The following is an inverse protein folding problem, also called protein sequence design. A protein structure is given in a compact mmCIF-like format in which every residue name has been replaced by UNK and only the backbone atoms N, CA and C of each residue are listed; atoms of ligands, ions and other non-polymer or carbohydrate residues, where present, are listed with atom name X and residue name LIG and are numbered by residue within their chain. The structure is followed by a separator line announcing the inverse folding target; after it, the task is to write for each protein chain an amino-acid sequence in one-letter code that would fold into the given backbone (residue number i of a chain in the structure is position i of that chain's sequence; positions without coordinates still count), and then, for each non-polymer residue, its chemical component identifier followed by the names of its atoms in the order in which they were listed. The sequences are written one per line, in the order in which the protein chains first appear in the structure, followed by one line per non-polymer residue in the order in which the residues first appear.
data_IF_067616522913
#
_entry.id   IF_067616522913
#
_cell.length_a   1.000
_cell.length_b   1.000
_cell.length_c   1.000
_cell.angle_alpha   90.00
_cell.angle_beta   90.00
_cell.angle_gamma   90.00
#
_symmetry.space_group_name_H-M   'P 1'
#
loop_
_entity.id
_entity.type
_entity.pdbx_description
1 polymer ?
#
# COMPACT_ATOMS: atom_id res chain seq x y z
N UNK A 1 -41.80 15.47 26.99
CA UNK A 1 -40.78 16.67 26.92
C UNK A 1 -39.70 15.06 27.82
N UNK A 2 -38.68 15.72 27.48
CA UNK A 2 -37.36 14.84 27.81
C UNK A 2 -36.60 15.71 29.40
N UNK A 3 -36.60 14.99 30.08
CA UNK A 3 -36.59 15.88 31.22
C UNK A 3 -34.85 15.59 31.25
N UNK A 4 -34.16 16.54 31.73
CA UNK A 4 -33.06 16.84 31.68
C UNK A 4 -32.09 17.30 33.28
N UNK A 5 -31.02 16.71 33.29
CA UNK A 5 -30.31 17.74 35.09
C UNK A 5 -28.82 17.73 33.74
N UNK A 6 -28.80 19.05 34.79
CA UNK A 6 -27.60 19.50 34.27
C UNK A 6 -26.06 19.04 35.58
N UNK A 7 -24.84 18.53 34.96
CA UNK A 7 -24.09 18.02 35.92
C UNK A 7 -23.63 19.48 36.64
N UNK A 8 -23.89 19.91 38.29
CA UNK A 8 -22.87 21.02 39.09
C UNK A 8 -21.59 20.47 38.77
N UNK A 9 -21.21 21.06 38.15
CA UNK A 9 -19.72 21.54 38.00
C UNK A 9 -18.84 21.46 36.99
N UNK A 10 -19.07 21.23 35.98
CA UNK A 10 -18.59 21.06 34.39
C UNK A 10 -18.66 20.11 33.77
N UNK A 11 -18.20 19.44 32.73
CA UNK A 11 -18.34 18.20 31.74
C UNK A 11 -17.34 17.24 32.24
N UNK A 12 -18.06 16.10 31.90
CA UNK A 12 -17.47 14.84 32.21
C UNK A 12 -16.56 14.20 30.68
N UNK A 13 -15.64 13.63 30.55
CA UNK A 13 -15.62 12.80 29.72
C UNK A 13 -16.09 11.52 29.84
N UNK A 14 -16.52 10.83 28.78
CA UNK A 14 -16.42 9.44 28.25
C UNK A 14 -15.49 8.91 27.34
N UNK A 15 -14.68 8.04 27.67
CA UNK A 15 -13.90 7.63 26.83
C UNK A 15 -13.48 6.12 26.66
N UNK A 16 -13.90 5.93 25.01
CA UNK A 16 -14.22 4.29 24.85
C UNK A 16 -12.82 3.84 24.24
N UNK A 17 -11.99 4.80 23.61
CA UNK A 17 -10.91 4.52 22.22
C UNK A 17 -9.87 4.12 22.79
N UNK A 18 -9.81 3.54 24.56
CA UNK A 18 -8.24 3.11 24.89
C UNK A 18 -9.29 1.59 25.10
N UNK A 19 -10.25 1.25 24.70
CA UNK A 19 -11.40 -0.45 25.29
C UNK A 19 -12.23 -0.39 24.45
N UNK A 20 -11.55 -0.60 22.88
CA UNK A 20 -12.30 -0.37 21.98
C UNK A 20 -13.14 -1.83 21.50
N UNK A 21 -12.69 -3.03 22.93
CA UNK A 21 -13.00 -4.32 22.33
C UNK A 21 -14.60 -4.36 23.50
N UNK A 22 -14.83 -3.21 24.19
CA UNK A 22 -15.77 -3.23 25.29
C UNK A 22 -16.80 -1.71 24.63
N UNK A 23 -16.55 -1.11 23.35
CA UNK A 23 -17.33 -0.16 23.10
C UNK A 23 -17.95 -0.31 21.61
N UNK A 24 -17.63 -1.19 21.10
CA UNK A 24 -17.99 -1.13 19.55
C UNK A 24 -16.98 -2.37 18.78
N UNK A 25 -15.25 -2.03 18.71
CA UNK A 25 -14.41 -2.96 18.53
C UNK A 25 -14.15 -1.77 16.95
N UNK A 26 -15.40 -2.04 16.08
CA UNK A 26 -15.85 -1.10 14.84
C UNK A 26 -15.67 0.51 15.16
N UNK A 27 -16.15 0.25 16.49
CA UNK A 27 -16.56 2.08 16.61
C UNK A 27 -16.65 2.87 18.09
N UNK A 28 -15.96 3.25 18.66
CA UNK A 28 -15.67 3.62 19.59
C UNK A 28 -16.48 5.26 20.06
N UNK A 29 -17.47 5.31 20.45
CA UNK A 29 -18.48 6.76 20.65
C UNK A 29 -18.37 7.40 21.34
N UNK A 30 -16.76 8.26 21.61
CA UNK A 30 -16.15 9.06 22.55
C UNK A 30 -17.03 10.48 23.05
N UNK A 31 -17.54 10.17 24.20
CA UNK A 31 -18.57 11.61 24.46
C UNK A 31 -18.10 12.61 25.84
N UNK A 32 -18.22 13.37 25.32
CA UNK A 32 -18.63 14.62 27.03
C UNK A 32 -20.29 15.19 27.08
N UNK A 33 -20.30 14.00 28.39
CA UNK A 33 -21.51 14.82 29.05
C UNK A 33 -21.60 15.65 29.82
N UNK A 34 -22.69 17.10 29.42
CA UNK A 34 -22.48 18.26 31.07
C UNK A 34 -24.19 17.80 31.42
N UNK A 35 -24.83 16.57 31.03
CA UNK A 35 -25.95 16.70 31.61
C UNK A 35 -26.68 15.01 31.52
N UNK A 36 -27.80 14.79 32.21
CA UNK A 36 -28.07 13.67 32.42
C UNK A 36 -28.99 13.49 31.85
N UNK A 37 -30.12 13.28 30.68
CA UNK A 37 -31.18 12.95 29.65
C UNK A 37 -31.97 11.74 30.36
N UNK A 38 -33.10 11.45 30.65
CA UNK A 38 -34.13 10.78 31.15
C UNK A 38 -34.08 9.97 30.16
N UNK A 39 -34.32 9.71 28.78
CA UNK A 39 -34.12 9.29 27.37
C UNK A 39 -32.94 8.68 27.03
N UNK A 40 -31.59 9.64 26.98
CA UNK A 40 -30.44 9.26 26.56
C UNK A 40 -28.93 8.81 27.17
N UNK A 41 -29.52 9.03 28.72
CA UNK A 41 -28.74 8.84 30.16
C UNK A 41 -27.62 10.24 29.79
N UNK A 42 -26.24 10.11 29.82
CA UNK A 42 -25.50 10.59 30.18
C UNK A 42 -25.19 11.65 28.75
N UNK A 43 -25.23 12.43 28.16
CA UNK A 43 -25.15 13.25 27.03
C UNK A 43 -24.54 15.12 27.37
N UNK A 44 -24.24 15.49 26.32
CA UNK A 44 -23.85 16.83 25.89
C UNK A 44 -25.23 17.29 25.63
N UNK A 45 -25.57 18.02 26.46
CA UNK A 45 -27.31 18.74 26.41
C UNK A 45 -27.25 19.42 24.68
N UNK A 46 -26.09 20.34 24.15
CA UNK A 46 -26.15 20.89 23.21
C UNK A 46 -26.58 19.44 21.92
N UNK A 47 -26.07 18.37 22.02
CA UNK A 47 -26.22 17.05 21.25
C UNK A 47 -27.79 16.97 21.32
N UNK A 48 -28.34 17.04 22.41
CA UNK A 48 -30.01 16.73 22.06
C UNK A 48 -31.20 17.45 21.45
N UNK A 49 -30.19 18.90 20.69
CA UNK A 49 -31.34 19.69 19.94
C UNK A 49 -30.71 20.05 18.95
N UNK A 50 -29.57 19.36 18.29
CA UNK A 50 -28.58 19.71 17.15
C UNK A 50 -28.48 18.15 16.31
N UNK A 51 -28.30 17.88 15.20
CA UNK A 51 -27.72 16.91 14.63
C UNK A 51 -26.41 16.95 13.88
N UNK A 52 -25.74 17.86 14.20
CA UNK A 52 -24.08 17.97 14.23
C UNK A 52 -23.41 17.03 14.72
N UNK A 53 -22.69 15.85 14.29
CA UNK A 53 -21.85 15.05 15.62
C UNK A 53 -20.77 15.59 16.13
N UNK A 54 -20.38 17.08 15.86
CA UNK A 54 -19.49 17.44 16.86
C UNK A 54 -20.10 17.96 18.41
N UNK A 55 -21.33 18.26 18.20
CA UNK A 55 -22.07 18.85 19.45
C UNK A 55 -22.56 17.50 20.21
N UNK A 56 -21.81 16.09 19.86
CA UNK A 56 -22.71 14.79 20.17
C UNK A 56 -21.66 14.05 21.06
N UNK A 57 -20.58 13.97 20.07
CA UNK A 57 -19.03 13.50 19.76
C UNK A 57 -17.71 13.97 20.19
N UNK A 58 -17.11 13.44 20.70
CA UNK A 58 -15.88 13.67 21.24
C UNK A 58 -14.81 13.87 20.54
N UNK A 59 -13.40 14.64 20.64
CA UNK A 59 -12.41 14.52 19.79
C UNK A 59 -12.08 12.71 20.06
N UNK A 60 -11.33 12.46 19.18
CA UNK A 60 -10.54 10.94 19.39
C UNK A 60 -11.74 9.80 18.94
N UNK A 61 -13.39 9.76 18.95
CA UNK A 61 -14.18 9.15 18.50
C UNK A 61 -14.06 8.78 17.11
N UNK A 62 -13.70 7.17 17.22
CA UNK A 62 -13.69 6.09 15.63
C UNK A 62 -14.38 5.21 15.00
N UNK A 63 -14.95 5.39 14.29
CA UNK A 63 -15.40 4.46 13.00
C UNK A 63 -14.20 3.59 12.09
N UNK A 64 -13.47 2.37 12.39
CA UNK A 64 -13.21 2.04 11.65
C UNK A 64 -11.38 2.47 11.43
N UNK A 65 -11.26 3.40 12.74
CA UNK A 65 -10.24 4.02 12.45
C UNK A 65 -10.21 5.68 11.32
N UNK A 66 -11.28 5.75 11.31
CA UNK A 66 -11.41 6.98 10.49
C UNK A 66 -12.24 7.99 11.88
N UNK A 67 -12.22 9.22 11.44
CA UNK A 67 -13.10 10.32 12.56
C UNK A 67 -14.29 10.36 12.48
N UNK A 68 -15.18 9.88 13.53
CA UNK A 68 -16.20 9.04 13.47
C UNK A 68 -17.05 10.32 13.32
N UNK A 69 -17.23 11.60 13.64
CA UNK A 69 -17.40 12.81 12.84
C UNK A 69 -17.55 13.44 11.90
N UNK A 70 -16.50 13.16 11.43
CA UNK A 70 -16.43 13.34 9.68
C UNK A 70 -17.33 12.23 8.64
N UNK A 71 -17.74 10.55 9.41
CA UNK A 71 -18.18 9.90 8.65
C UNK A 71 -19.81 9.19 9.15
N UNK A 72 -19.95 10.17 10.09
CA UNK A 72 -21.56 10.15 10.63
C UNK A 72 -22.31 11.26 9.73
N UNK A 73 -23.41 10.79 9.51
CA UNK A 73 -24.61 12.27 9.26
C UNK A 73 -25.88 11.79 9.89
N UNK A 74 -26.68 12.86 10.03
CA UNK A 74 -28.25 12.82 9.85
C UNK A 74 -28.41 12.05 11.98
N UNK A 75 -27.74 12.42 12.18
CA UNK A 75 -28.42 12.18 13.64
C UNK A 75 -29.10 12.66 14.89
N UNK A 76 -29.87 11.46 14.82
CA UNK A 76 -31.42 11.34 15.53
C UNK A 76 -30.85 11.97 17.04
N UNK A 77 -29.97 11.66 17.64
CA UNK A 77 -29.90 11.76 18.84
C UNK A 77 -28.22 11.33 19.34
N UNK A 78 -27.68 11.82 20.33
CA UNK A 78 -26.44 10.77 21.44
C UNK A 78 -27.10 9.15 21.08
N UNK A 79 -25.69 8.61 21.86
CA UNK A 79 -25.98 7.14 22.28
C UNK A 79 -27.06 6.86 23.25
N UNK A 80 -28.40 6.35 23.36
CA UNK A 80 -28.70 5.77 24.74
C UNK A 80 -27.69 4.95 25.56
N UNK A 81 -27.74 5.52 26.98
CA UNK A 81 -26.63 4.77 28.21
C UNK A 81 -27.51 5.03 28.94
N UNK A 82 -29.22 4.25 28.99
CA UNK A 82 -29.63 3.55 30.07
C UNK A 82 -29.59 2.30 30.80
N UNK A 83 -29.48 2.31 32.08
CA UNK A 83 -29.84 1.34 33.62
C UNK A 83 -31.13 1.03 33.68
N UNK A 84 -31.29 -0.18 33.86
CA UNK A 84 -32.25 -0.87 34.30
C UNK A 84 -31.90 -1.26 36.06
N UNK A 85 -32.71 -0.62 36.79
CA UNK A 85 -32.24 -0.63 37.93
C UNK A 85 -33.56 -1.79 38.75
N UNK A 86 -34.26 -2.44 37.98
CA UNK A 86 -35.11 -3.59 38.48
C UNK A 86 -34.33 -4.93 38.76
N UNK A 87 -33.13 -5.04 38.25
CA UNK A 87 -32.70 -6.06 38.79
C UNK A 87 -31.10 -5.36 39.83
N UNK A 88 -30.75 -6.46 40.27
CA UNK A 88 -29.75 -5.91 41.53
C UNK A 88 -28.14 -7.29 40.93
N UNK A 89 -27.29 -6.90 40.46
CA UNK A 89 -26.80 -5.43 40.39
C UNK A 89 -27.57 -4.97 39.13
N UNK A 90 -27.82 -3.77 38.95
CA UNK A 90 -28.41 -3.12 37.66
C UNK A 90 -28.04 -3.62 36.14
N UNK A 91 -28.43 -3.49 35.34
CA UNK A 91 -28.26 -3.52 33.84
C UNK A 91 -28.09 -2.19 33.13
N UNK A 92 -26.60 -2.35 32.16
CA UNK A 92 -27.07 -1.02 31.57
C UNK A 92 -26.96 -1.32 29.79
N UNK A 93 -27.38 -1.00 29.08
CA UNK A 93 -27.34 -1.22 27.68
C UNK A 93 -26.86 0.19 27.27
N UNK A 94 -26.13 0.33 26.29
CA UNK A 94 -26.03 1.37 25.01
C UNK A 94 -26.19 0.52 24.19
N UNK A 95 -27.45 1.85 23.50
CA UNK A 95 -27.40 1.56 22.13
C UNK A 95 -27.63 2.68 21.03
N UNK A 96 -27.15 2.91 19.90
CA UNK A 96 -27.18 3.97 18.67
C UNK A 96 -26.77 3.40 17.68
N UNK A 97 -27.95 3.76 17.01
CA UNK A 97 -28.53 3.18 15.57
C UNK A 97 -29.26 4.25 14.65
N UNK A 98 -29.40 3.73 13.49
CA UNK A 98 -29.81 4.47 12.03
C UNK A 98 -29.32 5.99 12.27
N UNK A 99 -27.90 5.18 11.99
CA UNK A 99 -27.00 6.13 11.50
C UNK A 99 -26.90 6.19 10.16
N UNK A 100 -26.32 7.34 9.30
CA UNK A 100 -26.54 7.29 7.57
C UNK A 100 -24.79 7.56 7.76
N UNK A 101 -24.17 6.82 7.18
CA UNK A 101 -22.72 7.53 7.04
C UNK A 101 -22.35 7.95 5.41
N UNK A 102 -22.11 8.88 5.56
CA UNK A 102 -21.36 9.99 4.60
C UNK A 102 -19.65 9.97 4.27
N UNK A 103 -19.31 10.72 3.20
CA UNK A 103 -18.20 10.30 2.58
C UNK A 103 -17.29 11.06 2.91
N UNK A 104 -16.24 10.47 3.48
CA UNK A 104 -14.93 10.95 3.77
C UNK A 104 -14.04 10.17 3.47
N UNK A 105 -13.61 11.15 2.47
CA UNK A 105 -11.91 9.88 1.71
C UNK A 105 -11.00 9.30 2.58
N UNK A 106 -10.66 8.24 2.80
CA UNK A 106 -10.99 7.23 1.50
C UNK A 106 -12.51 6.31 1.52
N UNK A 107 -13.01 6.84 2.84
CA UNK A 107 -14.35 6.30 3.12
C UNK A 107 -15.79 6.92 2.35
N UNK A 108 -15.91 5.58 2.27
CA UNK A 108 -16.99 6.35 1.40
C UNK A 108 -18.85 5.38 1.74
N UNK A 109 -19.72 6.20 2.39
CA UNK A 109 -20.73 5.82 2.65
C UNK A 109 -21.60 5.64 1.47
N UNK A 110 -22.20 4.59 1.51
CA UNK A 110 -23.37 4.03 0.74
C UNK A 110 -24.50 4.50 0.62
N UNK A 111 -25.61 4.51 0.14
CA UNK A 111 -26.92 5.25 -0.15
C UNK A 111 -27.67 4.28 0.98
N UNK A 112 -27.54 3.05 1.54
CA UNK A 112 -28.19 2.45 2.60
C UNK A 112 -27.27 1.69 3.59
N UNK A 113 -26.29 2.52 3.37
CA UNK A 113 -25.30 2.52 4.91
C UNK A 113 -25.96 2.66 6.44
N UNK A 114 -25.75 1.59 7.12
CA UNK A 114 -25.60 2.18 8.72
C UNK A 114 -24.74 1.81 9.49
N UNK A 115 -24.89 2.51 10.67
CA UNK A 115 -24.04 1.96 11.55
C UNK A 115 -24.98 1.68 12.88
N UNK A 116 -25.31 0.72 13.66
CA UNK A 116 -26.23 0.17 14.65
C UNK A 116 -24.61 -0.33 15.92
N UNK A 117 -24.93 0.08 17.00
CA UNK A 117 -24.13 -0.10 18.56
C UNK A 117 -25.55 -0.51 19.14
N UNK A 118 -24.92 -2.01 19.99
CA UNK A 118 -25.21 -2.47 20.96
C UNK A 118 -24.17 -2.63 22.10
N UNK A 119 -24.06 -2.16 23.26
CA UNK A 119 -23.46 -2.68 24.07
C UNK A 119 -24.40 -3.20 25.59
N UNK A 120 -24.54 -4.26 26.44
CA UNK A 120 -25.53 -4.59 27.00
C UNK A 120 -24.22 -5.36 28.21
N UNK A 121 -24.61 -4.96 29.03
CA UNK A 121 -23.07 -5.01 30.77
C UNK A 121 -24.79 -5.64 31.72
N UNK A 122 -24.83 -6.93 32.01
CA UNK A 122 -25.53 -7.49 33.13
C UNK A 122 -24.68 -8.12 34.40
N UNK A 123 -25.25 -9.00 35.50
CA UNK A 123 -24.57 -9.29 36.29
C UNK A 123 -23.26 -10.42 35.92
N UNK A 124 -23.95 -10.83 34.95
CA UNK A 124 -23.83 -12.30 34.54
C UNK A 124 -22.45 -12.53 32.78
N UNK A 125 -22.81 -11.09 32.36
CA UNK A 125 -22.59 -11.06 31.08
C UNK A 125 -22.16 -9.83 30.50
N UNK A 126 -20.88 -9.29 29.73
CA UNK A 126 -20.98 -8.33 29.10
C UNK A 126 -21.43 -8.59 27.32
N UNK A 127 -22.06 -8.07 26.81
CA UNK A 127 -22.45 -8.07 25.38
C UNK A 127 -21.87 -6.97 24.47
N UNK A 128 -21.32 -6.88 23.67
CA UNK A 128 -20.99 -5.84 22.63
C UNK A 128 -21.11 -6.71 21.20
N UNK A 129 -22.09 -5.60 20.41
CA UNK A 129 -22.23 -5.98 19.09
C UNK A 129 -22.34 -4.76 18.23
N UNK A 130 -21.69 -5.17 16.98
CA UNK A 130 -21.47 -3.63 16.02
C UNK A 130 -21.74 -3.74 14.47
N UNK A 131 -22.79 -3.27 14.03
CA UNK A 131 -23.15 -3.47 12.31
C UNK A 131 -22.95 -2.46 11.74
N UNK A 132 -22.08 -2.50 10.42
CA UNK A 132 -22.09 -1.65 9.94
C UNK A 132 -22.17 -2.06 8.46
N UNK A 133 -22.89 -1.13 7.84
CA UNK A 133 -23.73 -1.56 6.16
C UNK A 133 -23.32 -0.77 4.93
N UNK A 134 -22.84 -1.60 4.19
CA UNK A 134 -23.23 -0.58 2.52
C UNK A 134 -21.93 0.60 2.63
N UNK A 135 -20.59 -0.01 2.38
CA UNK A 135 -20.04 1.46 2.64
C UNK A 135 -18.73 0.60 1.43
N UNK A 136 -17.61 2.11 1.18
CA UNK A 136 -16.82 1.68 0.20
C UNK A 136 -15.48 2.45 0.99
N UNK A 137 -14.13 1.88 0.71
CA UNK A 137 -13.08 2.24 0.50
C UNK A 137 -12.44 2.56 -0.49
N UNK A 138 -12.00 3.27 -1.20
CA UNK A 138 -11.89 3.79 -2.20
C UNK A 138 -10.16 4.43 -1.99
N UNK A 139 -9.13 3.37 -3.07
CA UNK A 139 -7.84 3.61 -2.66
C UNK A 139 -7.01 4.00 -3.86
N UNK A 140 -6.03 4.93 -4.42
CA UNK A 140 -6.17 6.21 -3.63
C UNK A 140 -7.37 6.91 -3.80
N UNK A 141 -8.26 8.24 -3.02
CA UNK A 141 -9.60 8.50 -2.78
C UNK A 141 -9.46 9.50 -3.78
N UNK A 142 -10.73 9.01 -4.34
CA UNK A 142 -11.14 10.62 -5.24
C UNK A 142 -11.08 9.86 -7.10
N UNK A 143 -11.24 10.81 -8.01
CA UNK A 143 -10.60 10.14 -9.73
C UNK A 143 -9.69 9.47 -10.09
N UNK A 144 -8.38 9.42 -8.74
CA UNK A 144 -7.53 8.72 -9.11
C UNK A 144 -7.18 7.30 -8.50
N UNK A 145 -8.82 6.81 -8.19
CA UNK A 145 -8.85 5.53 -7.29
C UNK A 145 -8.59 4.23 -8.26
N UNK A 146 -7.60 3.62 -7.62
CA UNK A 146 -7.07 2.02 -8.16
C UNK A 146 -7.79 1.17 -7.96
N UNK A 147 -8.71 0.97 -6.64
CA UNK A 147 -8.89 -0.20 -6.28
C UNK A 147 -10.30 0.51 -5.41
N UNK A 148 -11.14 -0.19 -5.43
CA UNK A 148 -12.43 -0.03 -4.44
C UNK A 148 -12.85 -1.53 -3.57
N UNK A 149 -12.79 -1.36 -2.59
CA UNK A 149 -13.56 -2.55 -1.96
C UNK A 149 -14.91 -2.33 -1.11
N UNK A 150 -15.90 -2.93 -1.66
CA UNK A 150 -17.21 -2.49 -1.11
C UNK A 150 -17.53 -3.53 -0.62
N UNK A 151 -18.27 -3.41 0.96
CA UNK A 151 -18.62 -3.89 1.92
C UNK A 151 -19.98 -4.08 2.03
N UNK A 152 -20.96 -4.98 1.97
CA UNK A 152 -22.14 -5.28 1.96
C UNK A 152 -22.30 -5.24 3.94
N UNK A 153 -21.82 -6.41 4.76
CA UNK A 153 -21.77 -5.85 5.92
C UNK A 153 -20.84 -6.12 6.84
N UNK A 154 -20.56 -5.49 8.05
CA UNK A 154 -19.55 -5.50 8.76
C UNK A 154 -20.02 -5.92 10.53
N UNK A 155 -19.81 -7.17 10.64
CA UNK A 155 -20.67 -7.06 12.08
C UNK A 155 -19.85 -8.01 13.11
N UNK A 156 -19.29 -7.31 14.21
CA UNK A 156 -18.61 -7.90 15.32
C UNK A 156 -19.44 -7.61 16.40
N UNK A 157 -19.01 -8.89 16.93
CA UNK A 157 -19.46 -9.45 18.45
C UNK A 157 -18.50 -9.84 19.74
N UNK A 158 -18.79 -9.68 20.62
CA UNK A 158 -18.25 -9.91 21.49
C UNK A 158 -18.87 -9.97 22.77
N UNK A 159 -18.63 -11.40 23.40
CA UNK A 159 -18.94 -11.91 24.83
C UNK A 159 -18.30 -12.04 25.84
N UNK A 160 -17.91 -11.45 26.84
CA UNK A 160 -16.92 -11.74 28.09
C UNK A 160 -16.23 -13.45 28.07
N UNK A 161 -15.46 -13.13 28.24
CA UNK A 161 -14.46 -14.71 28.15
C UNK A 161 -14.75 -15.44 27.23
N UNK A 162 -15.13 -14.97 25.99
CA UNK A 162 -14.75 -15.66 24.39
C UNK A 162 -13.97 -14.35 23.71
N UNK A 163 -13.08 -15.03 22.53
CA UNK A 163 -12.59 -14.46 21.95
C UNK A 163 -13.95 -13.49 20.66
N UNK A 164 -13.44 -12.26 20.16
CA UNK A 164 -14.45 -11.23 19.48
C UNK A 164 -14.88 -12.50 18.47
N UNK A 165 -15.66 -12.00 17.70
CA UNK A 165 -15.87 -12.65 16.28
C UNK A 165 -16.67 -11.16 15.75
N UNK A 166 -15.85 -11.65 14.45
CA UNK A 166 -16.15 -10.64 13.40
C UNK A 166 -16.55 -11.25 11.91
N UNK A 167 -17.80 -11.41 11.55
CA UNK A 167 -18.25 -11.24 10.80
C UNK A 167 -18.39 -10.45 9.20
N UNK A 168 -18.03 -10.84 8.27
CA UNK A 168 -17.57 -9.71 7.23
C UNK A 168 -18.36 -10.19 5.73
N UNK A 169 -19.75 -9.89 5.63
CA UNK A 169 -20.46 -10.58 4.47
C UNK A 169 -20.16 -9.50 3.54
N UNK A 170 -20.06 -10.40 2.52
CA UNK A 170 -19.65 -9.59 1.38
C UNK A 170 -19.64 -8.60 0.84
N UNK A 171 -17.77 -9.10 0.36
CA UNK A 171 -16.94 -8.04 0.20
C UNK A 171 -16.55 -8.16 -1.39
N UNK A 172 -16.73 -6.93 -2.01
CA UNK A 172 -15.86 -7.11 -3.57
C UNK A 172 -14.71 -6.43 -3.72
N UNK A 173 -13.75 -6.36 -4.72
CA UNK A 173 -12.67 -5.84 -5.65
C UNK A 173 -13.68 -5.18 -6.33
N UNK A 174 -13.04 -4.07 -7.41
CA UNK A 174 -13.04 -3.34 -8.36
C UNK A 174 -11.77 -3.14 -8.40
N UNK A 175 -11.02 -3.26 -9.67
CA UNK A 175 -9.76 -2.87 -9.88
C UNK A 175 -10.64 -1.46 -11.32
N UNK A 176 -10.29 -0.40 -10.54
CA UNK A 176 -9.99 1.42 -11.22
C UNK A 176 -9.19 1.72 -12.03
N UNK A 177 -8.96 3.01 -12.88
CA UNK A 177 -8.40 3.68 -13.61
C UNK A 177 -7.26 3.43 -14.14
N UNK A 178 -6.23 2.84 -13.91
CA UNK A 178 -4.43 2.29 -14.56
C UNK A 178 -5.08 0.30 -14.32
N UNK A 179 -5.54 0.46 -13.19
CA UNK A 179 -5.63 -0.74 -13.19
C UNK A 179 -6.75 -1.99 -13.68
N UNK A 180 -7.63 -1.01 -14.23
CA UNK A 180 -8.43 -1.84 -15.73
C UNK A 180 -8.24 -3.27 -16.22
N UNK A 181 -7.21 -3.48 -16.29
CA UNK A 181 -6.56 -4.73 -16.54
C UNK A 181 -6.79 -5.51 -16.17
N UNK A 182 -6.05 -5.54 -14.80
CA UNK A 182 -6.73 -6.81 -13.59
C UNK A 182 -8.10 -6.96 -13.39
N UNK A 183 -8.90 -6.01 -13.34
CA UNK A 183 -10.42 -6.07 -13.39
C UNK A 183 -11.00 -7.05 -14.55
N UNK A 184 -10.32 -6.61 -15.90
CA UNK A 184 -10.93 -7.93 -17.14
C UNK A 184 -10.21 -9.11 -16.90
N UNK A 185 -8.61 -8.98 -16.18
CA UNK A 185 -8.58 -10.47 -15.72
C UNK A 185 -9.40 -11.23 -14.34
N UNK A 186 -9.68 -10.75 -13.58
CA UNK A 186 -10.14 -11.25 -12.23
C UNK A 186 -11.38 -11.85 -13.00
N UNK A 187 -12.39 -10.49 -13.83
CA UNK A 187 -13.87 -11.35 -14.92
C UNK A 187 -13.27 -12.64 -15.62
N UNK A 188 -12.13 -12.88 -16.12
CA UNK A 188 -12.09 -13.86 -17.02
C UNK A 188 -11.41 -15.12 -16.13
N UNK A 189 -10.89 -15.13 -14.80
CA UNK A 189 -10.78 -16.43 -13.91
C UNK A 189 -11.84 -16.59 -13.08
N UNK A 190 -13.46 -15.60 -12.58
CA UNK A 190 -13.69 -15.80 -12.16
C UNK A 190 -13.35 -16.01 -10.61
N UNK A 191 -12.83 -14.79 -10.33
CA UNK A 191 -12.32 -14.31 -8.81
C UNK A 191 -13.23 -14.15 -7.81
N UNK A 192 -14.06 -13.52 -8.69
CA UNK A 192 -15.33 -12.99 -7.59
C UNK A 192 -16.47 -13.90 -6.41
N UNK A 193 -16.05 -15.23 -7.07
CA UNK A 193 -16.55 -16.79 -6.43
C UNK A 193 -15.84 -16.91 -5.26
N UNK A 194 -14.61 -16.35 -5.27
CA UNK A 194 -13.83 -16.80 -3.77
C UNK A 194 -14.02 -15.81 -2.88
N UNK A 195 -13.80 -14.67 -3.41
CA UNK A 195 -14.01 -13.09 -2.44
C UNK A 195 -12.64 -13.17 -1.62
N UNK A 196 -12.18 -11.93 -0.74
CA UNK A 196 -11.45 -12.33 0.11
C UNK A 196 -10.91 -13.33 1.02
N UNK A 197 -9.71 -13.68 1.10
CA UNK A 197 -9.13 -13.96 2.46
C UNK A 197 -9.30 -13.45 3.18
N UNK A 198 -10.11 -13.42 4.24
CA UNK A 198 -10.59 -12.73 5.78
C UNK A 198 -9.78 -13.37 6.93
N UNK A 199 -8.82 -12.85 7.56
CA UNK A 199 -8.01 -12.95 8.87
C UNK A 199 -8.28 -12.42 10.01
N UNK A 200 -9.13 -12.70 10.26
CA UNK A 200 -9.09 -11.78 11.96
C UNK A 200 -7.85 -12.16 13.29
N UNK A 201 -7.60 -11.30 13.66
CA UNK A 201 -6.14 -11.56 15.13
C UNK A 201 -7.33 -11.18 16.05
N UNK A 202 -6.39 -11.23 17.23
CA UNK A 202 -6.89 -10.06 18.34
C UNK A 202 -6.51 -8.78 18.38
N UNK A 203 -5.66 -8.44 17.22
CA UNK A 203 -5.13 -7.12 17.30
C UNK A 203 -6.18 -5.96 15.68
N UNK A 204 -6.41 -6.70 14.46
CA UNK A 204 -6.50 -6.34 13.43
C UNK A 204 -7.24 -7.50 12.55
N UNK A 205 -8.24 -6.87 11.89
CA UNK A 205 -8.33 -7.88 11.03
C UNK A 205 -7.36 -7.03 9.25
N UNK A 206 -7.16 -8.50 8.93
CA UNK A 206 -6.70 -8.15 7.28
C UNK A 206 -7.59 -9.17 6.12
N UNK A 207 -8.26 -8.27 5.46
CA UNK A 207 -9.13 -8.78 4.31
C UNK A 207 -7.71 -8.59 3.06
N UNK A 208 -7.67 -9.57 2.26
CA UNK A 208 -6.68 -9.64 1.17
C UNK A 208 -7.19 -10.30 0.08
N UNK A 209 -6.85 -10.19 -1.46
CA UNK A 209 -7.18 -10.46 -2.24
C UNK A 209 -5.79 -10.84 -2.82
N UNK A 210 -5.57 -12.06 -3.77
CA UNK A 210 -4.38 -12.65 -4.05
C UNK A 210 -5.33 -13.06 -5.93
N UNK A 211 -4.38 -12.73 -6.92
CA UNK A 211 -5.32 -12.92 -8.17
C UNK A 211 -3.88 -13.39 -9.35
N UNK A 212 -3.67 -14.51 -9.24
CA UNK A 212 -2.53 -14.88 -10.10
C UNK A 212 -2.69 -14.51 -11.18
N UNK A 213 -1.78 -13.38 -12.23
CA UNK A 213 -1.74 -12.73 -13.69
C UNK A 213 -1.24 -14.42 -14.26
N UNK A 214 -1.74 -14.31 -15.59
CA UNK A 214 -1.31 -15.32 -16.68
C UNK A 214 0.21 -14.83 -17.18
N UNK A 215 0.69 -16.06 -17.47
CA UNK A 215 2.19 -15.82 -18.09
C UNK A 215 1.96 -14.86 -19.49
N UNK A 216 2.73 -13.81 -19.42
CA UNK A 216 2.95 -12.97 -20.45
C UNK A 216 4.19 -13.74 -21.67
N UNK A 217 3.81 -14.06 -22.85
CA UNK A 217 4.76 -14.89 -23.73
C UNK A 217 4.49 -13.67 -25.50
N UNK A 218 5.78 -13.14 -25.66
CA UNK A 218 5.92 -12.75 -26.70
C UNK A 218 6.98 -13.05 -27.46
N UNK A 219 7.14 -13.57 -28.58
CA UNK A 219 8.21 -14.57 -28.91
C UNK A 219 8.98 -15.05 -28.44
N UNK A 220 10.33 -14.69 -27.98
CA UNK A 220 11.19 -15.40 -27.24
C UNK A 220 11.53 -14.42 -25.77
N UNK A 221 10.38 -13.58 -25.45
CA UNK A 221 10.20 -13.37 -23.57
C UNK A 221 9.11 -13.78 -23.41
N UNK A 222 9.76 -14.24 -22.34
CA UNK A 222 8.39 -14.60 -20.93
C UNK A 222 8.30 -13.82 -19.78
N UNK A 223 7.59 -13.57 -18.90
CA UNK A 223 7.49 -13.46 -17.72
C UNK A 223 5.83 -14.31 -17.25
N UNK A 224 6.96 -14.68 -16.54
CA UNK A 224 5.90 -15.43 -15.78
C UNK A 224 6.01 -15.50 -14.13
N UNK A 225 5.01 -16.07 -12.66
CA UNK A 225 5.23 -16.12 -11.70
C UNK A 225 4.40 -14.77 -11.41
N UNK A 226 3.85 -13.98 -11.96
CA UNK A 226 3.67 -12.48 -11.07
C UNK A 226 1.57 -12.94 -10.25
N UNK A 227 1.81 -12.73 -9.31
CA UNK A 227 0.43 -12.40 -8.25
C UNK A 227 0.42 -11.25 -8.01
N UNK A 228 -0.84 -10.77 -8.31
CA UNK A 228 -1.03 -9.83 -8.17
C UNK A 228 -1.93 -9.24 -6.64
N UNK A 229 -1.85 -8.78 -5.48
CA UNK A 229 -1.73 -8.44 -4.04
C UNK A 229 -2.03 -7.31 -3.97
N UNK A 230 -3.95 -7.48 -3.46
CA UNK A 230 -4.40 -6.60 -2.65
C UNK A 230 -4.82 -6.66 -0.85
N UNK A 231 -4.95 -6.10 -0.24
CA UNK A 231 -5.37 -6.07 0.85
C UNK A 231 -5.33 -5.06 1.69
N UNK A 232 -6.48 -5.04 2.55
CA UNK A 232 -6.78 -3.84 3.51
C UNK A 232 -6.85 -4.60 4.91
N UNK A 233 -5.99 -3.79 5.86
CA UNK A 233 -5.60 -3.95 7.18
C UNK A 233 -6.36 -2.84 8.29
N UNK A 234 -7.30 -3.52 9.03
CA UNK A 234 -8.44 -2.74 9.90
C UNK A 234 -7.41 -2.91 11.75
N UNK A 235 -7.02 -2.34 11.86
CA UNK A 235 -6.53 -2.68 13.31
C UNK A 235 -7.49 -1.91 14.60
N UNK A 236 -7.48 -2.84 15.96
CA UNK A 236 -8.31 -2.57 17.00
C UNK A 236 -7.92 -1.60 17.96
N UNK A 237 -6.89 -1.20 17.57
CA UNK A 237 -6.33 -0.61 18.85
C UNK A 237 -6.29 1.31 18.40
N UNK A 238 -6.69 1.56 17.53
CA UNK A 238 -6.93 2.82 16.87
C UNK A 238 -5.80 3.42 15.77
N UNK A 239 -5.00 2.57 15.44
CA UNK A 239 -4.09 2.88 14.35
C UNK A 239 -5.28 3.19 12.82
N UNK A 240 -4.81 3.84 12.22
CA UNK A 240 -5.21 3.90 10.57
C UNK A 240 -5.46 2.74 9.78
N UNK A 241 -6.62 2.04 9.19
CA UNK A 241 -6.70 1.49 8.10
C UNK A 241 -5.49 1.69 6.90
N UNK A 242 -5.15 0.27 6.74
CA UNK A 242 -4.01 0.84 6.05
C UNK A 242 -4.37 -0.53 4.56
N UNK A 243 -3.37 0.14 3.48
CA UNK A 243 -3.90 -0.83 2.25
C UNK A 243 -2.85 -1.07 1.80
N UNK A 244 -2.85 -2.30 1.32
CA UNK A 244 -1.68 -2.84 1.00
C UNK A 244 -1.48 -3.17 -1.02
N UNK A 245 -0.87 -2.25 -1.78
CA UNK A 245 -0.99 -3.34 -3.31
C UNK A 245 0.21 -4.11 -3.45
N UNK A 246 0.34 -4.94 -4.39
CA UNK A 246 1.76 -5.98 -4.50
C UNK A 246 1.71 -6.51 -6.29
N UNK A 247 2.50 -6.82 -6.60
CA UNK A 247 2.90 -7.29 -7.84
C UNK A 247 4.02 -8.39 -7.38
N UNK A 248 3.88 -9.66 -7.40
CA UNK A 248 5.09 -10.41 -6.97
C UNK A 248 4.99 -9.84 -5.10
N UNK A 249 6.14 -10.86 -4.68
CA UNK A 249 6.91 -10.43 -3.33
C UNK A 249 8.38 -10.45 -3.44
N UNK A 250 9.13 -10.45 -2.21
CA UNK A 250 10.00 -10.57 -2.08
C UNK A 250 10.40 -12.48 -1.82
N UNK A 251 9.36 -12.77 -1.22
CA UNK A 251 9.73 -14.52 -1.23
C UNK A 251 9.19 -15.15 -2.54
N UNK A 252 8.75 -14.57 -3.43
CA UNK A 252 8.18 -15.36 -4.39
C UNK A 252 8.07 -14.04 -5.73
N UNK A 253 9.47 -13.94 -6.12
CA UNK A 253 9.50 -12.60 -7.29
C UNK A 253 8.62 -13.30 -8.28
N UNK A 254 8.34 -12.51 -9.56
CA UNK A 254 7.75 -13.04 -10.78
C UNK A 254 9.53 -13.00 -11.48
N UNK A 255 9.32 -13.57 -12.63
CA UNK A 255 10.30 -14.37 -13.47
C UNK A 255 10.03 -13.38 -14.71
N UNK A 256 11.62 -12.68 -15.73
CA UNK A 256 11.74 -12.50 -16.96
C UNK A 256 12.83 -13.42 -17.14
N UNK A 257 12.60 -13.63 -18.67
CA UNK A 257 13.44 -14.09 -19.16
C UNK A 257 13.26 -14.21 -20.83
N UNK A 258 14.56 -13.77 -21.66
CA UNK A 258 14.52 -13.53 -23.30
C UNK A 258 16.21 -14.11 -23.54
N UNK A 259 15.97 -15.47 -24.22
CA UNK A 259 16.77 -16.51 -24.48
C UNK A 259 18.17 -16.74 -23.19
N UNK A 260 18.82 -16.67 -23.47
CA UNK A 260 19.96 -16.45 -22.28
C UNK A 260 20.13 -15.66 -21.27
N UNK A 261 19.30 -14.27 -21.45
CA UNK A 261 18.49 -13.20 -20.29
C UNK A 261 18.19 -14.02 -19.34
N UNK A 262 18.06 -13.77 -18.05
CA UNK A 262 16.74 -13.68 -17.46
C UNK A 262 16.54 -12.72 -16.43
N UNK A 263 16.00 -13.01 -15.40
CA UNK A 263 15.93 -11.78 -14.24
C UNK A 263 14.85 -11.98 -13.45
N UNK A 264 13.85 -11.15 -12.35
CA UNK A 264 12.95 -11.01 -12.14
C UNK A 264 12.68 -9.85 -11.23
N UNK A 265 11.89 -9.61 -10.09
CA UNK A 265 11.19 -8.92 -9.17
C UNK A 265 9.95 -9.13 -8.75
N UNK A 266 9.92 -8.04 -7.69
CA UNK A 266 8.56 -7.57 -7.22
C UNK A 266 8.45 -6.10 -6.89
N UNK A 267 7.09 -5.70 -6.71
CA UNK A 267 6.78 -4.13 -5.90
C UNK A 267 5.58 -4.45 -4.96
N UNK A 268 5.60 -3.95 -3.49
CA UNK A 268 4.73 -4.01 -2.41
C UNK A 268 4.76 -2.52 -2.09
N UNK A 269 3.43 -1.90 -1.75
CA UNK A 269 3.32 -0.74 -1.44
C UNK A 269 2.16 -0.88 -0.28
N UNK A 270 2.20 0.02 0.66
CA UNK A 270 1.54 0.24 1.92
C UNK A 270 1.01 1.66 1.71
N UNK A 271 -0.16 2.12 2.12
CA UNK A 271 -0.73 3.28 2.02
C UNK A 271 -2.21 3.39 3.09
N UNK A 272 -1.91 4.34 3.95
CA UNK A 272 -3.10 4.86 5.14
C UNK A 272 -3.31 6.21 4.67
N UNK A 273 -4.72 6.60 5.48
CA UNK A 273 -5.17 7.82 5.49
C UNK A 273 -4.46 9.13 5.29
N UNK A 274 -2.87 8.82 5.97
CA UNK A 274 -1.32 9.87 5.62
C UNK A 274 -1.04 10.09 4.11
N UNK A 275 -1.17 8.66 3.62
CA UNK A 275 -0.41 8.75 2.21
C UNK A 275 0.59 7.48 2.51
N UNK A 276 1.46 6.88 1.49
CA UNK A 276 2.42 6.17 1.56
C UNK A 276 3.41 6.12 2.57
N UNK A 277 3.34 4.23 2.94
CA UNK A 277 3.70 4.21 4.20
C UNK A 277 4.77 3.56 4.22
N UNK A 278 4.73 2.53 3.30
CA UNK A 278 5.85 2.03 3.04
C UNK A 278 5.84 1.14 1.01
N UNK A 279 6.94 1.70 0.87
CA UNK A 279 7.26 1.26 -0.52
C UNK A 279 8.61 -0.24 -0.64
N UNK A 280 8.23 -1.20 -0.96
CA UNK A 280 9.34 -2.16 -1.10
C UNK A 280 8.92 -2.76 -2.72
N UNK A 281 10.37 -2.18 -3.83
CA UNK A 281 10.61 -2.74 -5.51
C UNK A 281 11.84 -3.12 -5.11
N UNK A 282 12.07 -4.47 -6.04
CA UNK A 282 13.34 -4.93 -6.50
C UNK A 282 13.16 -5.06 -7.86
N UNK A 283 14.26 -4.98 -8.70
CA UNK A 283 14.23 -5.71 -10.48
C UNK A 283 15.66 -6.16 -10.47
N UNK A 284 15.94 -7.40 -10.60
CA UNK A 284 16.89 -7.94 -11.18
C UNK A 284 17.19 -8.72 -12.57
N UNK A 285 18.52 -8.32 -13.41
CA UNK A 285 18.19 -8.99 -14.36
C UNK A 285 19.81 -9.58 -14.61
N UNK A 286 20.17 -10.75 -15.52
CA UNK A 286 21.00 -11.14 -15.79
C UNK A 286 21.07 -11.85 -17.07
N UNK A 287 22.51 -12.93 -16.67
CA UNK A 287 22.22 -14.35 -17.61
C UNK A 287 22.64 -15.33 -17.44
N UNK A 288 22.56 -16.58 -17.60
CA UNK A 288 22.88 -17.49 -17.49
C UNK A 288 23.34 -18.58 -18.88
N UNK A 289 24.79 -18.70 -19.09
CA UNK A 289 25.26 -19.80 -20.21
C UNK A 289 25.63 -20.96 -19.82
N UNK A 290 25.23 -21.67 -20.31
CA UNK A 290 25.81 -23.55 -19.98
C UNK A 290 26.30 -24.31 -21.18
N UNK A 291 26.97 -25.12 -20.77
CA UNK A 291 27.73 -26.04 -22.34
C UNK A 291 28.27 -27.47 -21.50
N UNK A 292 27.34 -28.38 -22.38
CA UNK A 292 27.70 -29.33 -21.96
C UNK A 292 28.68 -30.34 -23.01
N UNK A 293 29.73 -30.84 -23.02
CA UNK A 293 30.63 -31.68 -24.13
C UNK A 293 30.17 -33.07 -23.91
N UNK A 294 29.75 -33.56 -22.52
CA UNK A 294 29.65 -34.88 -22.11
C UNK A 294 31.06 -35.11 -21.45
N UNK A 295 32.32 -34.85 -21.71
CA UNK A 295 33.42 -35.01 -21.06
C UNK A 295 33.40 -33.65 -20.10
N UNK A 296 33.01 -32.35 -20.24
CA UNK A 296 33.43 -31.43 -19.77
C UNK A 296 31.93 -30.16 -19.89
N UNK A 297 31.59 -29.79 -18.44
CA UNK A 297 30.23 -28.99 -18.18
C UNK A 297 30.60 -27.84 -18.00
N UNK A 298 30.09 -26.85 -18.32
CA UNK A 298 30.62 -25.40 -17.64
C UNK A 298 29.45 -24.70 -18.17
N UNK A 299 29.24 -23.57 -16.90
CA UNK A 299 28.05 -22.73 -16.51
C UNK A 299 28.72 -21.66 -16.29
N UNK A 300 28.37 -20.22 -16.80
CA UNK A 300 28.71 -19.20 -16.34
C UNK A 300 27.42 -18.11 -16.16
N UNK A 301 27.30 -17.39 -15.27
CA UNK A 301 26.19 -16.87 -14.27
C UNK A 301 26.72 -15.10 -14.35
N UNK A 302 25.91 -14.09 -14.87
CA UNK A 302 26.45 -12.54 -14.07
C UNK A 302 24.54 -12.00 -13.74
N UNK A 303 23.95 -11.83 -12.49
CA UNK A 303 23.23 -11.41 -11.93
C UNK A 303 23.36 -10.07 -11.65
N UNK A 304 22.40 -9.03 -11.82
CA UNK A 304 22.68 -7.67 -11.07
C UNK A 304 20.89 -7.18 -10.71
N UNK A 305 20.95 -6.59 -9.64
CA UNK A 305 19.89 -5.78 -8.98
C UNK A 305 20.05 -4.44 -8.80
N UNK A 306 18.45 -3.89 -8.24
CA UNK A 306 18.64 -2.86 -7.54
C UNK A 306 17.08 -3.32 -6.33
N UNK A 307 17.38 -2.63 -5.44
CA UNK A 307 16.33 -2.82 -4.60
C UNK A 307 16.41 -1.46 -3.47
N UNK A 308 14.98 -0.97 -3.75
CA UNK A 308 14.40 0.49 -2.88
C UNK A 308 13.32 0.15 -2.33
N UNK A 309 13.69 0.62 -1.28
CA UNK A 309 12.85 0.68 0.19
C UNK A 309 12.71 2.01 1.03
N UNK A 310 11.19 2.57 0.87
CA UNK A 310 10.83 3.26 1.27
C UNK A 310 10.08 2.45 2.90
N UNK A 311 10.13 3.20 4.03
CA UNK A 311 9.92 2.82 5.00
C UNK A 311 10.05 3.97 6.59
N UNK A 312 8.51 4.57 6.57
CA UNK A 312 8.53 5.49 7.91
C UNK A 312 9.59 6.88 7.01
N UNK A 313 8.77 6.93 5.93
CA UNK A 313 10.19 8.42 5.60
C UNK A 313 11.45 8.08 5.30
N UNK A 314 12.14 7.18 5.84
CA UNK A 314 13.34 6.66 5.12
C UNK A 314 13.49 6.06 4.09
N UNK A 315 13.93 6.43 3.06
CA UNK A 315 14.51 6.10 1.55
C UNK A 315 15.99 4.78 1.39
N UNK A 316 16.13 3.87 1.67
CA UNK A 316 17.48 2.96 1.71
C UNK A 316 17.26 2.99 -0.07
N UNK A 317 18.34 2.75 -0.81
CA UNK A 317 18.91 2.68 -1.74
C UNK A 317 19.67 1.25 -1.89
N UNK A 318 19.66 0.09 -2.31
CA UNK A 318 20.79 -0.39 -2.51
C UNK A 318 20.80 -1.40 -3.91
N UNK A 319 21.87 -2.22 -4.11
CA UNK A 319 22.08 -2.92 -5.53
C UNK A 319 22.91 -3.81 -5.23
N UNK A 320 23.18 -4.98 -5.72
CA UNK A 320 23.80 -6.14 -6.07
C UNK A 320 24.21 -6.73 -7.72
N UNK A 321 25.38 -7.05 -7.52
CA UNK A 321 26.24 -7.75 -8.82
C UNK A 321 26.40 -8.81 -8.03
N UNK A 322 26.24 -10.15 -8.87
CA UNK A 322 26.74 -11.38 -8.85
C UNK A 322 27.20 -12.22 -9.91
N UNK A 323 28.32 -12.69 -9.83
CA UNK A 323 29.20 -12.40 -11.13
C UNK A 323 29.93 -14.00 -10.73
N UNK A 324 29.55 -15.38 -11.84
CA UNK A 324 29.93 -16.31 -11.25
C UNK A 324 30.16 -17.54 -12.20
N UNK A 325 30.83 -18.73 -11.75
CA UNK A 325 30.84 -20.08 -12.82
C UNK A 325 31.23 -20.83 -12.47
N UNK A 326 31.04 -22.28 -12.96
CA UNK A 326 31.62 -23.40 -12.38
C UNK A 326 31.91 -24.41 -13.96
N UNK A 327 33.22 -24.91 -13.85
CA UNK A 327 33.83 -25.95 -14.98
C UNK A 327 33.60 -26.94 -13.91
N UNK A 328 33.07 -28.18 -14.06
CA UNK A 328 33.30 -29.57 -14.12
C UNK A 328 34.16 -30.73 -15.21
N UNK A 329 34.83 -31.61 -15.17
CA UNK A 329 35.31 -32.45 -15.96
C UNK A 329 34.70 -33.83 -15.45
N UNK A 330 34.64 -34.65 -16.05
CA UNK A 330 34.86 -36.51 -16.02
C UNK A 330 34.08 -36.82 -14.01
N UNK A 331 33.79 -35.33 -13.74
CA UNK A 331 33.34 -35.81 -12.63
C UNK A 331 34.04 -36.11 -11.30
N UNK A 332 35.51 -35.68 -11.87
CA UNK A 332 36.76 -35.92 -11.51
C UNK A 332 37.09 -34.30 -10.69
N UNK A 333 37.01 -33.72 -11.52
CA UNK A 333 37.63 -31.96 -11.46
C UNK A 333 36.78 -30.70 -11.37
N UNK A 334 36.30 -29.95 -10.17
CA UNK A 334 35.02 -28.91 -9.98
C UNK A 334 35.75 -27.61 -9.77
N UNK A 335 35.55 -26.85 -10.31
CA UNK A 335 36.48 -25.52 -10.27
C UNK A 335 35.33 -24.41 -10.06
N UNK A 336 35.01 -23.69 -9.36
CA UNK A 336 33.65 -22.59 -9.13
C UNK A 336 34.18 -21.11 -8.65
N UNK A 337 33.95 -20.29 -9.46
CA UNK A 337 34.35 -18.86 -8.74
C UNK A 337 33.58 -18.31 -8.72
N UNK A 338 32.85 -17.74 -7.32
CA UNK A 338 32.00 -16.52 -7.77
C UNK A 338 31.99 -15.34 -6.72
N UNK A 339 32.05 -13.92 -7.53
CA UNK A 339 31.77 -12.84 -6.77
C UNK A 339 30.36 -12.32 -6.85
N UNK A 340 30.39 -11.84 -5.28
CA UNK A 340 29.22 -10.85 -5.00
C UNK A 340 29.65 -9.64 -4.68
N UNK A 341 29.25 -8.57 -5.06
CA UNK A 341 29.33 -7.31 -4.70
C UNK A 341 27.63 -6.45 -4.66
N UNK A 342 28.17 -5.96 -3.01
CA UNK A 342 26.67 -5.36 -2.78
C UNK A 342 27.32 -3.98 -2.22
N UNK A 343 26.22 -2.78 -2.88
CA UNK A 343 26.27 -1.78 -2.92
C UNK A 343 24.67 -0.98 -2.01
N UNK A 344 25.38 0.13 -1.49
CA UNK A 344 24.57 0.72 -0.23
C UNK A 344 24.76 1.90 -0.02
N UNK A 345 23.63 2.88 -0.24
CA UNK A 345 23.53 3.88 -0.35
C UNK A 345 22.97 4.82 1.13
N UNK A 346 23.66 5.59 1.53
CA UNK A 346 23.09 6.31 3.05
C UNK A 346 23.13 7.38 2.45
N UNK A 347 21.43 8.10 2.63
CA UNK A 347 20.76 8.93 2.40
C UNK A 347 20.94 9.97 3.44
N UNK A 348 21.98 9.95 4.62
CA UNK A 348 21.84 10.67 5.83
C UNK A 348 23.30 11.60 5.98
N UNK A 349 24.28 10.37 5.54
CA UNK A 349 25.71 10.77 4.64
C UNK A 349 26.16 11.47 3.55
N UNK A 350 24.93 10.88 2.79
CA UNK A 350 24.68 10.95 1.03
C UNK A 350 26.24 10.10 0.24
N UNK A 351 26.24 9.21 1.04
CA UNK A 351 27.61 8.16 0.59
C UNK A 351 26.87 6.75 0.20
N UNK A 352 27.80 6.47 -1.34
CA UNK A 352 27.12 5.34 -1.40
C UNK A 352 28.45 4.05 -1.27
N UNK A 353 28.37 3.07 -0.66
CA UNK A 353 29.53 2.49 -0.26
C UNK A 353 29.23 1.14 -1.15
N UNK A 354 30.19 0.31 -1.16
CA UNK A 354 30.13 -1.21 -1.36
C UNK A 354 30.74 -2.57 -0.78
N UNK A 355 31.13 -3.52 -1.29
CA UNK A 355 31.86 -4.41 -0.75
C UNK A 355 32.26 -5.96 -1.44
N UNK A 356 33.09 -6.14 -1.87
CA UNK A 356 33.20 -7.33 -2.79
C UNK A 356 33.38 -8.62 -2.07
N UNK A 357 33.06 -9.49 -2.43
CA UNK A 357 33.28 -11.01 -1.65
C UNK A 357 33.64 -11.84 -2.81
N UNK A 358 34.48 -12.50 -2.85
CA UNK A 358 34.74 -13.85 -4.18
C UNK A 358 35.34 -14.44 -3.08
N UNK A 359 34.45 -16.18 -3.89
CA UNK A 359 34.76 -17.23 -3.35
C UNK A 359 35.41 -17.69 -4.37
N UNK A 360 36.40 -18.51 -4.14
CA UNK A 360 37.33 -19.43 -5.91
C UNK A 360 37.14 -20.83 -4.58
N UNK A 361 35.88 -22.29 -5.09
CA UNK A 361 36.21 -23.69 -4.80
C UNK A 361 36.93 -24.07 -5.66
N UNK A 362 37.54 -25.21 -5.29
CA UNK A 362 38.50 -26.03 -6.04
C UNK A 362 38.26 -27.54 -5.09
N UNK A 363 37.87 -28.68 -6.40
CA UNK A 363 37.46 -29.63 -5.92
C UNK A 363 38.18 -30.78 -7.13
N UNK A 364 39.18 -31.45 -6.49
CA UNK A 364 40.14 -32.63 -7.20
C UNK A 364 39.63 -33.87 -6.04
N UNK A 365 39.80 -34.76 -7.03
CA UNK A 365 39.23 -36.37 -6.25
C UNK A 365 40.25 -36.89 -5.58
N UNK A 366 41.18 -35.92 -4.97
CA UNK A 366 42.03 -36.11 -3.80
C UNK A 366 42.24 -34.61 -2.93
N UNK A 367 41.57 -34.10 -3.36
CA UNK A 367 42.15 -32.90 -2.78
C UNK A 367 41.12 -31.65 -2.67
N UNK A 368 40.73 -31.08 -1.80
CA UNK A 368 39.50 -29.97 -2.26
C UNK A 368 40.09 -28.51 -1.34
N UNK A 369 39.72 -27.45 -1.39
CA UNK A 369 40.19 -25.92 -1.07
C UNK A 369 39.23 -24.86 -1.14
N UNK A 370 38.89 -24.12 -0.27
CA UNK A 370 38.34 -22.49 -0.50
C UNK A 370 39.10 -21.68 -0.04
N UNK A 371 38.88 -20.87 -1.20
CA UNK A 371 39.89 -19.23 -0.92
C UNK A 371 38.49 -18.48 -1.17
N UNK A 372 38.54 -17.39 0.06
CA UNK A 372 37.65 -15.88 0.08
C UNK A 372 38.35 -15.27 0.72
N UNK A 373 37.95 -14.08 -0.63
CA UNK A 373 38.62 -12.69 -0.91
C UNK A 373 37.29 -11.47 -0.19
N UNK A 374 37.78 -10.67 0.92
CA UNK A 374 36.71 -9.35 1.05
C UNK A 374 37.67 -8.51 0.79
N UNK A 375 36.73 -7.30 0.07
CA UNK A 375 37.53 -6.25 -0.30
C UNK A 375 37.34 -5.38 0.98
N UNK A 376 36.73 -5.63 1.97
CA UNK A 376 36.03 -4.95 3.02
C UNK A 376 34.82 -3.87 2.06
N UNK A 377 34.49 -2.89 3.20
CA UNK A 377 33.61 -1.74 2.85
C UNK A 377 34.43 -0.68 2.16
N UNK A 378 34.25 -0.40 0.63
CA UNK A 378 34.95 0.60 0.22
C UNK A 378 33.44 1.88 -0.38
N UNK A 379 34.14 3.22 -0.65
CA UNK A 379 32.85 3.96 -0.66
C UNK A 379 33.34 4.42 -2.26
N UNK A 380 31.79 4.13 -2.98
CA UNK A 380 32.08 4.72 -4.67
C UNK A 380 31.58 5.78 -4.80
N UNK A 381 30.99 6.32 -4.30
CA UNK A 381 31.11 8.04 -4.53
C UNK A 381 30.43 8.60 -3.22
N UNK A 382 30.58 10.39 -3.17
CA UNK A 382 30.17 10.57 -1.49
C UNK A 382 31.49 10.94 -0.53
N UNK A 383 30.95 11.58 -0.10
CA UNK A 383 32.54 12.37 1.05
C UNK A 383 31.68 11.21 2.18
N UNK A 384 32.33 10.86 3.19
CA UNK A 384 32.17 10.38 4.65
C UNK A 384 32.30 11.30 5.49
N UNK A 385 33.22 12.51 5.37
CA UNK A 385 33.57 13.48 6.27
C UNK A 385 33.01 14.78 6.03
N UNK A 386 32.08 15.20 5.03
CA UNK A 386 31.41 16.26 4.67
C UNK A 386 30.16 16.36 5.74
N UNK A 387 30.32 17.39 6.44
CA UNK A 387 28.35 17.88 7.12
C UNK A 387 27.41 18.26 6.06
N UNK A 388 26.43 17.70 6.30
CA UNK A 388 25.35 17.33 5.14
C UNK A 388 24.53 18.37 5.92
N UNK A 389 24.17 20.12 4.98
CA UNK A 389 22.81 20.47 5.32
C UNK A 389 21.40 19.50 5.12
N UNK A 390 20.27 19.85 6.43
CA UNK A 390 19.32 19.02 5.95
C UNK A 390 18.18 19.00 4.49
N UNK A 391 18.08 17.80 4.36
CA UNK A 391 17.19 17.52 3.13
C UNK A 391 16.21 18.98 2.98
N UNK A 392 15.55 19.47 1.98
CA UNK A 392 15.10 20.61 1.30
C UNK A 392 13.37 19.89 2.11
N UNK A 393 12.50 20.61 3.04
CA UNK A 393 11.13 19.81 3.34
C UNK A 393 10.46 19.66 2.30
N UNK A 394 9.89 18.39 2.24
CA UNK A 394 8.76 18.55 0.55
C UNK A 394 7.96 19.37 0.45
N UNK A 395 7.81 19.85 -1.00
CA UNK A 395 6.79 20.93 -1.13
C UNK A 395 5.43 20.90 -0.57
N UNK A 396 4.97 21.64 -0.32
CA UNK A 396 3.64 21.89 0.91
C UNK A 396 2.94 21.16 -0.29
N UNK A 397 1.93 19.88 0.25
CA UNK A 397 0.79 19.43 -0.73
C UNK A 397 -0.01 20.68 -1.34
N UNK A 398 -0.35 20.85 -2.54
CA UNK A 398 -1.20 21.96 -2.99
C UNK A 398 -2.40 21.98 -2.25
N UNK A 399 -3.48 23.15 -1.95
CA UNK A 399 -4.34 23.05 -1.07
C UNK A 399 -5.28 22.74 -2.92
N UNK A 400 -6.15 21.50 -2.65
CA UNK A 400 -7.22 21.72 -3.61
C UNK A 400 -8.20 23.03 -3.48
N UNK A 401 -8.08 24.22 -4.59
CA UNK A 401 -8.81 25.18 -4.40
C UNK A 401 -10.36 24.95 -5.01
N UNK A 402 -11.36 25.03 -4.54
CA UNK A 402 -11.89 25.24 -4.28
C UNK A 402 -12.93 26.19 -6.00
N UNK A 403 -14.06 25.61 -5.93
CA UNK A 403 -14.62 26.73 -7.49
C UNK A 403 -15.13 27.83 -7.69
N UNK A 404 -15.82 28.22 -8.68
CA UNK A 404 -15.35 29.10 -9.64
C UNK A 404 -15.66 30.52 -9.30
N UNK A 405 -14.73 31.56 -9.82
CA UNK A 405 -15.45 33.18 -9.73
C UNK A 405 -14.48 33.67 -10.85
N UNK A 406 -15.53 33.49 -11.90
CA UNK A 406 -15.53 34.61 -13.55
C UNK A 406 -14.83 35.61 -13.65
N UNK A 407 -13.65 35.80 -14.48
CA UNK A 407 -13.67 37.51 -15.19
C UNK A 407 -13.41 37.62 -16.42
N UNK A 408 -13.80 38.21 -17.43
CA UNK A 408 -13.68 38.37 -18.44
C UNK A 408 -12.13 39.24 -19.34
N UNK A 409 -11.50 38.56 -20.75
CA UNK A 409 -10.15 38.88 -21.06
C UNK A 409 -9.74 40.45 -21.11
N UNK A 410 -8.52 40.23 -21.63
CA UNK A 410 -7.69 40.99 -22.51
C UNK A 410 -6.67 40.10 -23.52
N UNK A 411 -6.72 40.39 -24.58
CA UNK A 411 -6.55 39.89 -25.62
C UNK A 411 -4.81 39.93 -26.10
N UNK A 412 -4.05 38.86 -26.40
CA UNK A 412 -3.06 38.73 -26.80
C UNK A 412 -2.63 37.82 -27.40
N UNK A 413 -2.23 37.60 -28.91
CA UNK A 413 -2.62 37.12 -30.07
C UNK A 413 -1.10 35.59 -29.60
N UNK A 414 -2.17 34.01 -29.46
CA UNK A 414 -1.35 33.14 -29.36
C UNK A 414 -1.51 32.37 -30.64
N UNK A 415 -0.89 32.53 -31.77
CA UNK A 415 -0.79 32.00 -32.65
C UNK A 415 -0.85 30.16 -33.07
N UNK A 416 -1.89 29.65 -33.24
CA UNK A 416 -2.44 28.65 -33.23
C UNK A 416 -1.24 27.31 -33.82
N UNK A 417 -1.18 26.38 -33.07
CA UNK A 417 -0.58 25.28 -33.81
C UNK A 417 -1.08 24.31 -34.69
N UNK A 418 -0.83 23.71 -35.54
CA UNK A 418 -1.21 22.99 -36.96
C UNK A 418 -2.36 21.69 -36.00
N UNK A 419 -3.62 21.78 -36.21
CA UNK A 419 -4.44 20.53 -36.66
C UNK A 419 -3.47 19.42 -36.45
N UNK A 420 -3.62 18.67 -35.62
CA UNK A 420 -3.58 17.11 -36.18
C UNK A 420 -4.85 16.16 -36.38
N UNK A 421 -4.67 16.02 -37.47
CA UNK A 421 -5.81 15.19 -37.77
C UNK A 421 -6.17 14.13 -37.18
N UNK A 422 -7.37 13.68 -37.26
CA UNK A 422 -7.86 12.57 -37.03
C UNK A 422 -7.05 11.27 -37.39
N UNK A 423 -6.09 10.69 -36.21
CA UNK A 423 -5.95 9.41 -36.65
C UNK A 423 -7.02 8.09 -36.14
N UNK A 424 -7.55 8.20 -37.83
CA UNK A 424 -8.14 6.69 -38.15
C UNK A 424 -7.07 6.15 -38.61
N UNK A 425 -6.69 4.80 -38.12
CA UNK A 425 -6.29 3.08 -38.65
C UNK A 425 -4.90 3.32 -38.67
N UNK A 426 -4.14 3.21 -37.35
CA UNK A 426 -3.13 2.38 -36.93
C UNK A 426 -3.28 1.29 -37.71
N UNK A 427 -2.29 0.77 -37.99
CA UNK A 427 -2.08 -0.76 -38.82
C UNK A 427 -1.92 -1.77 -37.43
N UNK A 428 -2.07 -2.87 -37.53
CA UNK A 428 -1.83 -3.85 -36.63
C UNK A 428 0.01 -3.72 -36.67
N UNK A 429 0.68 -4.47 -35.36
CA UNK A 429 2.16 -4.80 -35.35
C UNK A 429 2.62 -5.72 -36.42
N UNK A 430 1.64 -6.33 -37.06
CA UNK A 430 2.33 -7.71 -38.25
C UNK A 430 2.24 -7.12 -39.71
N UNK A 431 2.25 -5.98 -39.33
CA UNK A 431 2.16 -5.37 -40.93
C UNK A 431 3.69 -3.94 -40.93
N UNK A 432 4.20 -3.62 -39.80
CA UNK A 432 5.30 -2.92 -39.87
C UNK A 432 6.73 -3.40 -40.58
N UNK A 433 6.70 -2.38 -41.99
CA UNK A 433 8.50 -2.50 -42.25
C UNK A 433 9.39 -2.66 -41.19
N UNK A 434 10.08 -3.68 -41.44
CA UNK A 434 11.43 -3.49 -40.60
C UNK A 434 12.50 -2.18 -40.97
N UNK A 435 12.59 -1.81 -42.24
CA UNK A 435 12.78 -0.35 -42.09
C UNK A 435 12.64 0.51 -41.39
N UNK A 436 11.23 1.10 -41.61
CA UNK A 436 10.71 1.75 -40.39
C UNK A 436 11.05 1.52 -39.01
N UNK A 437 10.91 0.41 -38.36
CA UNK A 437 11.40 0.50 -37.20
C UNK A 437 12.64 0.75 -36.95
N UNK A 438 13.75 0.25 -37.74
CA UNK A 438 14.87 0.55 -37.52
C UNK A 438 15.35 1.93 -37.36
N UNK A 439 14.74 3.11 -38.42
CA UNK A 439 14.89 4.33 -38.77
C UNK A 439 14.01 4.79 -37.08
N UNK A 440 13.79 4.54 -36.80
CA UNK A 440 12.55 4.86 -35.29
C UNK A 440 13.25 4.51 -34.08
N UNK A 441 13.91 3.11 -33.92
CA UNK A 441 15.02 2.74 -33.01
C UNK A 441 16.58 3.78 -33.46
N UNK A 442 16.72 3.96 -33.94
CA UNK A 442 17.92 4.88 -34.59
C UNK A 442 17.83 6.49 -34.06
N UNK A 443 16.71 6.92 -34.49
CA UNK A 443 15.75 8.26 -33.94
C UNK A 443 15.85 8.62 -32.54
N UNK A 444 15.61 6.81 -31.42
CA UNK A 444 15.23 7.21 -30.63
C UNK A 444 16.98 6.60 -29.39
N UNK A 445 17.70 6.01 -30.46
CA UNK A 445 19.09 6.58 -29.89
C UNK A 445 19.88 7.28 -29.90
N UNK A 446 19.49 8.58 -30.89
CA UNK A 446 20.17 9.63 -31.32
C UNK A 446 19.37 10.37 -30.00
N UNK A 447 18.04 10.74 -29.30
CA UNK A 447 18.29 11.21 -28.46
C UNK A 447 19.03 11.15 -27.13
N UNK A 448 19.23 10.13 -27.11
CA UNK A 448 20.06 9.56 -25.41
C UNK A 448 21.98 9.60 -25.96
N UNK A 449 22.25 9.88 -26.69
CA UNK A 449 24.03 9.68 -27.21
C UNK A 449 24.14 11.17 -26.25
N UNK A 450 25.02 11.07 -25.88
CA UNK A 450 25.64 12.36 -25.32
C UNK A 450 26.40 13.60 -25.98
N UNK A 451 26.67 14.79 -26.00
CA UNK A 451 26.56 15.77 -26.72
C UNK A 451 28.28 16.10 -27.11
N UNK A 452 28.85 16.11 -28.38
CA UNK A 452 29.97 16.07 -28.07
C UNK A 452 30.43 17.34 -27.55
N UNK A 453 31.94 17.09 -26.66
CA UNK A 453 31.93 19.05 -25.89
C UNK A 453 33.18 19.17 -26.65
N UNK A 454 32.98 20.58 -26.59
CA UNK A 454 33.29 21.34 -27.30
C UNK A 454 34.96 21.77 -27.21
N UNK A 455 36.16 21.75 -27.96
CA UNK A 455 37.11 21.21 -27.98
C UNK A 455 37.92 22.80 -26.65
N UNK A 456 38.84 22.26 -25.98
CA UNK A 456 39.95 22.80 -25.04
C UNK A 456 40.47 22.72 -26.34
N UNK A 457 40.98 24.15 -26.57
CA UNK A 457 41.87 25.03 -27.25
C UNK A 457 43.30 24.90 -26.88
N UNK A 458 43.71 24.55 -27.58
CA UNK A 458 45.59 24.55 -27.25
C UNK A 458 46.21 25.90 -27.67
N UNK A 459 46.65 26.80 -26.87
CA UNK A 459 47.19 27.75 -27.40
C UNK A 459 48.17 28.16 -26.26
N UNK A 460 50.12 27.38 -26.26
CA UNK A 460 50.89 28.63 -26.40
C UNK A 460 52.35 28.03 -26.86
N UNK A 461 52.23 28.32 -27.95
CA UNK A 461 54.00 28.66 -28.61
C UNK A 461 54.81 29.96 -28.34
N UNK A 462 56.17 30.26 -28.86
CA UNK A 462 56.74 29.54 -29.50
C UNK A 462 57.54 29.06 -28.64
#
# INVERSE_FOLDING_TARGET
MDAVLEVAGGTLPITFSGVADRSGGLVTPDLVADGISRKHGPVQLAGLTTSDPKDVLADGATLLGFDLRDVVSGLTGPPQILSDLTHTPPTTKMTWGDLTLQDKPPFKGGPQSTLELTVERSADSVTTTCDVTDFDLEMPPGAAALLTLHFEELKYSQVAGKAPDLAVNHVTAAFEGQLLLLQKLQEAVDLDKAGPDIRVTGTDIVASYQLPVPPVETGVFVMDGMVFRAAVLVPFDGRPVSVMLGFASREHPFTLSVLAFGGGGYVELEMDKSGLRRLEASLDFGAVVGVDFGVARGEVHAMGGVRYELADGEAKLSGFFRIGGTVEVLGLISVSVELVVTLAYDDTTNVLSGRATLVIDIDLTLYSDSVELDSGVWVLAGDPNAAHPAPPPLPPSRPVAGEPGGLRPPGGAFTEPPTQARAADAPNAEDADPASLAASWTAYRAAFAPTPTDALTDRRTP
#
